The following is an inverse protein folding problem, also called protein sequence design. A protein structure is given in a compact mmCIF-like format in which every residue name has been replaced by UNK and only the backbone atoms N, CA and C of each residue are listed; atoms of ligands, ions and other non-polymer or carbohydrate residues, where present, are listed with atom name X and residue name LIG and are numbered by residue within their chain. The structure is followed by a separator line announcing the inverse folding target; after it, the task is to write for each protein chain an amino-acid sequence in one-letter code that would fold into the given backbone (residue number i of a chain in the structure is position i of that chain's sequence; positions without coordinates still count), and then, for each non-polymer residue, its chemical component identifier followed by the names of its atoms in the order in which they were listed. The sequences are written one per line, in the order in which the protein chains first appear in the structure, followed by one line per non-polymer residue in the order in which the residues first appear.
data_IF_741185637903
#
_entry.id   IF_741185637903
#
_cell.length_a   1.000
_cell.length_b   1.000
_cell.length_c   1.000
_cell.angle_alpha   90.00
_cell.angle_beta   90.00
_cell.angle_gamma   90.00
#
_symmetry.space_group_name_H-M   'P 1'
#
loop_
_entity.id
_entity.type
_entity.pdbx_description
1 polymer ?
#
# COMPACT_ATOMS: atom_id res chain seq x y z
N UNK A 1 -8.26 -23.19 -2.18
CA UNK A 1 -8.86 -22.42 -2.09
C UNK A 1 -8.35 -21.32 -3.44
N UNK A 2 -9.83 -20.71 -3.77
CA UNK A 2 -9.57 -20.02 -5.21
C UNK A 2 -8.88 -18.93 -4.91
N UNK A 3 -8.07 -18.39 -5.68
CA UNK A 3 -7.25 -17.25 -5.42
C UNK A 3 -7.83 -15.76 -5.58
N UNK A 4 -7.36 -15.17 -4.88
CA UNK A 4 -8.22 -13.87 -4.58
C UNK A 4 -7.67 -12.62 -5.46
N UNK A 5 -8.94 -12.53 -6.51
CA UNK A 5 -8.05 -11.43 -7.46
C UNK A 5 -8.34 -9.95 -7.11
N UNK A 6 -7.17 -9.50 -6.51
CA UNK A 6 -7.07 -8.10 -6.27
C UNK A 6 -6.81 -6.90 -7.23
N UNK A 7 -6.31 -7.64 -8.65
CA UNK A 7 -6.65 -6.71 -9.36
C UNK A 7 -7.84 -5.57 -9.92
N UNK A 8 -8.82 -5.59 -9.57
CA UNK A 8 -10.13 -5.12 -9.78
C UNK A 8 -9.80 -3.40 -8.58
N UNK A 9 -9.69 -4.17 -7.08
CA UNK A 9 -9.49 -3.09 -6.07
C UNK A 9 -7.63 -2.35 -6.18
N UNK A 10 -6.71 -2.58 -6.93
CA UNK A 10 -5.88 -2.13 -6.86
C UNK A 10 -5.69 -0.82 -8.02
N UNK A 11 -6.67 -1.37 -8.90
CA UNK A 11 -7.11 -0.50 -10.45
C UNK A 11 -7.46 0.65 -9.47
N UNK A 12 -8.95 0.17 -8.87
CA UNK A 12 -9.44 1.76 -8.24
C UNK A 12 -8.82 2.32 -7.20
N UNK A 13 -7.45 1.59 -6.54
CA UNK A 13 -7.03 2.65 -5.61
C UNK A 13 -6.14 3.46 -6.72
N UNK A 14 -5.33 2.73 -7.86
CA UNK A 14 -4.63 3.97 -8.88
C UNK A 14 -5.42 4.57 -9.05
N UNK A 15 -6.81 4.41 -9.73
CA UNK A 15 -7.62 5.93 -10.14
C UNK A 15 -7.48 7.01 -9.36
N UNK A 16 -8.15 6.51 -7.83
CA UNK A 16 -8.27 7.24 -6.94
C UNK A 16 -6.28 8.14 -6.21
N UNK A 17 -5.17 7.12 -6.40
CA UNK A 17 -4.27 7.78 -5.97
C UNK A 17 -3.61 9.05 -7.81
N UNK A 18 -4.42 8.76 -8.75
CA UNK A 18 -3.66 9.79 -9.16
C UNK A 18 -4.80 10.91 -9.90
N UNK A 19 -5.78 10.50 -8.85
CA UNK A 19 -6.80 11.95 -9.40
C UNK A 19 -6.60 13.10 -8.24
N UNK A 20 -5.54 12.87 -7.17
CA UNK A 20 -5.46 13.48 -6.10
C UNK A 20 -4.38 14.83 -6.55
N UNK A 21 -4.47 15.91 -6.54
CA UNK A 21 -3.82 17.13 -6.87
C UNK A 21 -2.38 17.33 -5.76
N UNK A 22 -1.59 18.05 -5.98
CA UNK A 22 -0.79 18.50 -4.76
C UNK A 22 -1.45 19.36 -3.97
N UNK A 23 -2.35 20.34 -4.10
CA UNK A 23 -2.81 21.42 -3.01
C UNK A 23 -4.39 21.09 -2.49
N UNK A 24 -4.33 19.11 -2.32
CA UNK A 24 -4.96 18.07 -2.11
C UNK A 24 -4.81 17.83 -0.51
N UNK A 25 -3.24 17.69 -0.57
CA UNK A 25 -2.39 17.06 0.18
C UNK A 25 -2.57 17.42 1.79
N UNK A 26 -2.93 18.54 1.86
CA UNK A 26 -3.09 19.09 3.35
C UNK A 26 -4.63 18.74 3.79
N UNK A 27 -5.55 18.69 3.27
CA UNK A 27 -6.81 18.36 3.10
C UNK A 27 -7.16 17.29 4.33
N UNK A 28 -8.41 17.87 4.45
CA UNK A 28 -8.82 16.87 5.95
C UNK A 28 -9.41 14.99 5.66
N UNK A 29 -9.00 14.25 6.12
CA UNK A 29 -10.11 12.81 6.13
C UNK A 29 -10.75 13.19 7.53
N UNK A 30 -11.72 11.83 6.94
CA UNK A 30 -12.78 11.56 8.58
C UNK A 30 -11.99 11.13 9.25
N UNK A 31 -10.81 10.66 9.77
CA UNK A 31 -10.00 10.79 10.59
C UNK A 31 -9.20 12.08 10.94
N UNK A 32 -9.51 12.33 11.91
CA UNK A 32 -9.01 13.82 12.12
C UNK A 32 -7.64 14.09 12.48
N UNK A 33 -6.76 13.07 12.80
CA UNK A 33 -5.05 12.86 13.42
C UNK A 33 -4.74 12.77 11.81
N UNK A 34 -5.01 12.90 10.70
CA UNK A 34 -4.83 12.34 9.14
C UNK A 34 -5.53 12.91 8.07
N UNK A 35 -4.13 13.90 7.54
CA UNK A 35 -4.54 14.90 5.89
C UNK A 35 -4.43 13.38 4.83
N UNK A 36 -4.84 13.73 3.89
CA UNK A 36 -4.60 13.23 2.37
C UNK A 36 -3.35 12.97 2.33
N UNK A 37 -2.05 13.41 2.51
CA UNK A 37 -0.86 13.16 2.34
C UNK A 37 -0.14 12.24 3.32
N UNK A 38 -0.61 12.24 4.23
CA UNK A 38 -0.96 11.04 5.53
C UNK A 38 -1.26 9.70 4.74
N UNK A 39 -2.06 9.81 4.29
CA UNK A 39 -3.25 8.86 3.86
C UNK A 39 -2.78 7.77 2.85
N UNK A 40 -1.81 8.97 1.82
CA UNK A 40 -1.32 8.39 0.21
C UNK A 40 -0.14 7.63 1.03
N UNK A 41 0.76 8.34 1.90
CA UNK A 41 2.18 7.71 2.30
C UNK A 41 1.51 6.70 3.06
N UNK A 42 0.85 6.24 3.95
CA UNK A 42 0.30 4.80 4.49
C UNK A 42 -0.12 3.94 3.69
N UNK A 43 -0.69 4.26 2.20
CA UNK A 43 -1.41 3.43 1.59
C UNK A 43 0.02 2.86 0.56
N UNK A 44 1.50 3.96 0.33
CA UNK A 44 1.97 3.17 -0.03
C UNK A 44 3.19 2.38 1.08
N UNK A 45 3.02 2.36 1.75
CA UNK A 45 3.43 1.92 2.91
C UNK A 45 3.24 0.47 2.75
N UNK A 46 1.32 0.34 3.12
CA UNK A 46 1.13 -0.81 3.20
C UNK A 46 1.28 -1.63 1.67
N UNK A 47 1.17 -1.19 0.62
CA UNK A 47 1.26 -1.47 -0.47
C UNK A 47 2.83 -2.62 -0.59
N UNK A 48 3.95 -2.02 -0.01
CA UNK A 48 5.23 -3.14 -0.19
C UNK A 48 4.85 -3.52 0.66
N UNK A 49 4.25 -3.65 2.11
CA UNK A 49 4.09 -4.53 3.44
C UNK A 49 3.51 -5.69 2.71
N UNK A 50 2.32 -5.67 2.32
CA UNK A 50 1.20 -6.93 1.65
C UNK A 50 2.42 -7.48 0.35
N UNK A 51 3.12 -6.94 -0.14
CA UNK A 51 4.16 -7.36 -1.32
C UNK A 51 4.85 -8.10 -0.74
N UNK A 52 5.96 -8.20 0.38
CA UNK A 52 6.99 -8.57 1.45
C UNK A 52 6.22 -9.94 1.91
N UNK A 53 4.99 -9.49 2.42
CA UNK A 53 4.23 -10.87 2.81
C UNK A 53 3.99 -11.77 1.90
N UNK A 54 3.51 -11.35 1.06
CA UNK A 54 3.18 -12.54 -0.21
C UNK A 54 4.34 -13.16 -0.78
N UNK A 55 5.53 -12.47 -0.51
CA UNK A 55 7.21 -12.98 -1.31
C UNK A 55 7.39 -13.47 0.07
N UNK A 56 6.87 -13.70 1.82
CA UNK A 56 7.55 -14.27 2.90
C UNK A 56 8.89 -13.32 2.84
N UNK A 57 9.34 -12.14 2.77
CA UNK A 57 10.24 -11.44 2.85
C UNK A 57 10.15 -10.86 3.92
N UNK A 58 11.22 -10.26 4.93
CA UNK A 58 11.40 -9.49 6.00
C UNK A 58 11.44 -8.22 5.59
N UNK A 59 10.26 -6.98 5.97
CA UNK A 59 10.15 -5.71 6.02
C UNK A 59 10.95 -5.07 6.76
N UNK A 60 11.96 -3.82 6.09
CA UNK A 60 13.01 -3.05 6.78
C UNK A 60 11.55 -2.19 7.82
N UNK A 61 12.38 -2.57 9.53
CA UNK A 61 11.23 -1.59 10.47
C UNK A 61 10.34 -2.90 10.62
N UNK A 62 10.44 -4.14 10.69
CA UNK A 62 9.56 -5.21 10.67
C UNK A 62 8.16 -5.19 10.54
N UNK A 63 7.02 -6.48 11.05
CA UNK A 63 6.14 -6.27 11.09
C UNK A 63 4.78 -5.15 11.00
N UNK A 64 5.53 -4.05 11.97
CA UNK A 64 4.51 -2.94 12.61
C UNK A 64 4.13 -2.57 11.68
N UNK A 65 2.60 -2.20 11.74
CA UNK A 65 2.03 -0.75 10.51
C UNK A 65 2.96 0.39 10.63
N UNK A 66 3.11 0.87 9.17
CA UNK A 66 4.03 2.07 9.05
C UNK A 66 2.74 3.15 9.66
N UNK A 67 3.78 3.98 10.64
CA UNK A 67 2.92 5.33 10.86
C UNK A 67 3.19 6.45 9.43
N UNK A 68 1.52 6.79 9.36
CA UNK A 68 1.51 7.82 8.58
C UNK A 68 1.87 8.74 8.78
N UNK A 69 3.01 9.75 6.97
CA UNK A 69 3.60 10.26 7.57
C UNK A 69 4.19 11.19 6.08
N UNK A 70 2.98 12.35 6.05
CA UNK A 70 3.61 13.24 4.88
C UNK A 70 4.33 13.43 4.08
N UNK A 71 5.64 13.74 5.34
CA UNK A 71 6.95 14.27 5.14
C UNK A 71 7.82 13.54 4.23
N UNK A 72 7.04 12.19 4.16
CA UNK A 72 8.00 10.61 3.66
C UNK A 72 7.09 10.09 2.04
N UNK A 73 5.56 11.30 1.66
CA UNK A 73 4.90 10.49 0.70
C UNK A 73 6.19 10.60 -0.63
N UNK A 74 7.25 11.28 -1.00
CA UNK A 74 8.24 11.48 -1.90
C UNK A 74 7.78 12.33 -3.20
N UNK A 75 8.66 13.10 -4.19
CA UNK A 75 7.22 13.39 -5.06
C UNK A 75 7.15 13.22 -5.97
N UNK A 76 7.35 11.44 -6.38
CA UNK A 76 6.86 10.77 -7.12
C UNK A 76 5.90 9.94 -6.42
N UNK A 77 4.82 10.17 -5.86
CA UNK A 77 4.01 9.56 -4.94
C UNK A 77 2.90 9.55 -6.02
N UNK A 78 2.77 9.61 -7.32
CA UNK A 78 1.34 9.30 -8.54
C UNK A 78 1.95 8.57 -9.19
N UNK A 79 3.43 7.95 -9.25
CA UNK A 79 3.88 6.63 -10.69
C UNK A 79 4.30 5.83 -9.76
N UNK A 80 4.93 6.29 -8.19
CA UNK A 80 5.06 5.15 -7.48
C UNK A 80 4.06 4.09 -7.05
N UNK A 81 2.65 4.44 -6.63
CA UNK A 81 1.88 4.19 -5.53
C UNK A 81 1.36 2.97 -6.66
N UNK A 82 0.73 3.53 -7.73
CA UNK A 82 0.19 2.83 -8.96
C UNK A 82 1.62 1.46 -9.59
N UNK A 83 2.68 1.72 -9.27
CA UNK A 83 2.90 0.98 -10.14
C UNK A 83 3.86 -0.08 -8.82
N UNK A 84 3.78 0.19 -7.46
CA UNK A 84 3.74 -1.25 -6.47
C UNK A 84 2.63 -1.10 -6.11
N UNK A 85 1.74 -0.99 -6.51
CA UNK A 85 0.04 -1.66 -6.76
C UNK A 85 -0.14 -2.78 -7.55
N UNK A 86 0.70 -2.59 -8.77
CA UNK A 86 0.96 -3.36 -10.06
C UNK A 86 1.89 -4.86 -9.50
N UNK A 87 3.03 -4.49 -9.02
CA UNK A 87 4.10 -5.34 -8.07
C UNK A 87 3.27 -6.12 -7.52
N UNK A 88 2.04 -5.66 -6.15
CA UNK A 88 1.25 -6.07 -5.47
C UNK A 88 0.77 -7.41 -5.85
N UNK A 89 -0.32 -6.83 -7.19
CA UNK A 89 -1.22 -7.81 -7.15
C UNK A 89 0.02 -8.97 -7.98
N UNK A 90 0.55 -8.72 -8.72
CA UNK A 90 1.36 -9.72 -9.33
C UNK A 90 2.25 -10.93 -8.27
N UNK A 91 2.51 -10.18 -7.39
CA UNK A 91 3.37 -10.77 -5.47
C UNK A 91 2.01 -11.94 -5.08
N UNK A 92 0.82 -11.48 -5.27
CA UNK A 92 -0.22 -12.34 -4.80
C UNK A 92 -1.06 -13.58 -6.10
N UNK A 93 -0.53 -12.99 -7.44
CA UNK A 93 -1.04 -14.31 -7.95
C UNK A 93 -0.34 -15.33 -8.19
N UNK A 94 0.69 -15.18 -7.21
CA UNK A 94 1.82 -16.59 -6.85
C UNK A 94 0.72 -17.27 -6.51
N UNK A 95 0.60 -19.23 -6.33
CA UNK A 95 -0.13 -19.66 -6.00
C UNK A 95 0.53 -20.01 -4.40
N UNK A 96 1.78 -19.50 -3.72
CA UNK A 96 2.81 -19.80 -2.90
C UNK A 96 2.55 -18.85 -1.77
N UNK A 97 1.67 -17.52 -2.05
CA UNK A 97 1.25 -16.39 -1.39
C UNK A 97 0.39 -16.31 -0.77
N UNK A 98 -0.67 -17.82 -0.74
CA UNK A 98 -1.80 -18.23 0.07
C UNK A 98 -1.13 -18.99 1.45
N UNK A 99 0.09 -19.75 0.68
CA UNK A 99 0.44 -21.02 1.48
C UNK A 99 1.13 -20.60 2.48
N UNK A 100 1.43 -21.30 4.15
CA UNK A 100 2.61 -20.90 4.90
C UNK A 100 2.00 -19.77 5.95
N UNK A 101 3.34 -18.97 6.82
CA UNK A 101 2.90 -18.72 7.53
C UNK A 101 3.18 -17.37 7.13
N UNK A 102 2.53 -16.25 7.20
CA UNK A 102 3.09 -14.93 6.85
C UNK A 102 3.21 -13.85 8.24
N UNK A 103 4.07 -13.03 8.32
CA UNK A 103 4.27 -11.88 9.73
C UNK A 103 3.48 -10.57 8.84
N UNK A 104 1.90 -9.77 9.20
CA UNK A 104 1.84 -8.73 8.51
C UNK A 104 1.09 -7.85 9.86
N UNK A 105 1.45 -6.56 9.60
CA UNK A 105 0.85 -6.15 11.02
C UNK A 105 0.95 -6.29 12.22
N UNK A 106 2.14 -7.35 12.39
CA UNK A 106 2.85 -7.56 13.92
C UNK A 106 1.53 -9.01 14.39
N UNK A 107 1.15 -9.84 13.66
CA UNK A 107 0.78 -10.96 13.84
C UNK A 107 1.21 -11.85 12.73
#
# INVERSE_FOLDING_TARGET
MTLVDLEPAARCMTDLVTSVSDEQLEGPTPCSETCVGDLLDHIGGLTLAFTAAARKAEVEGGAQAPAADASRLGADWRTRIPNDLAVLVRAWRDPEASTGMTEAGGV
#
